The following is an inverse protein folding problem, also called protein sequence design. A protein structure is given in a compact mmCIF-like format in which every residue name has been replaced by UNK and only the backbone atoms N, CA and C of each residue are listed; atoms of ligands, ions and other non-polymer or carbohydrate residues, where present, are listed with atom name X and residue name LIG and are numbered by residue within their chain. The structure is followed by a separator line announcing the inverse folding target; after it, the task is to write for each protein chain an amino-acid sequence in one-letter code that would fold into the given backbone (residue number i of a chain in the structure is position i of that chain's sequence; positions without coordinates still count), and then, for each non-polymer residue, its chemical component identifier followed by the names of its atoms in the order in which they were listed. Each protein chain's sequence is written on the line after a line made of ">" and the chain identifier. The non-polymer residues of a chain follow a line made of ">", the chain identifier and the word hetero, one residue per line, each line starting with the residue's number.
data_IF_739290329232
#
_entry.id   IF_739290329232
#
_cell.length_a   1.000
_cell.length_b   1.000
_cell.length_c   1.000
_cell.angle_alpha   90.00
_cell.angle_beta   90.00
_cell.angle_gamma   90.00
#
_symmetry.space_group_name_H-M   'P 1'
#
loop_
_entity.id
_entity.type
_entity.pdbx_description
1 polymer ?
#
# COMPACT_ATOMS: atom_id res chain seq x y z
N UNK A 1 20.15 -6.43 54.17
CA UNK A 1 20.35 -5.16 53.17
C UNK A 1 21.26 -5.85 52.31
N UNK A 2 21.32 -6.54 50.91
CA UNK A 2 21.90 -6.60 49.91
C UNK A 2 21.64 -6.02 48.57
N UNK A 3 22.38 -5.52 47.84
CA UNK A 3 22.97 -4.47 46.81
C UNK A 3 21.96 -4.51 45.70
N UNK A 4 21.81 -2.90 45.19
CA UNK A 4 21.00 -3.10 44.03
C UNK A 4 22.49 -3.74 42.84
N UNK A 5 21.81 -4.53 41.65
CA UNK A 5 22.70 -4.58 40.53
C UNK A 5 22.77 -3.29 40.32
N UNK A 6 23.75 -2.74 39.77
CA UNK A 6 24.07 -1.81 38.68
C UNK A 6 24.00 -2.33 37.27
N UNK A 7 23.35 -1.98 36.26
CA UNK A 7 23.48 -2.12 35.09
C UNK A 7 24.80 -1.89 34.69
N UNK A 8 25.24 -2.66 34.00
CA UNK A 8 26.79 -2.48 33.52
C UNK A 8 26.90 -1.52 32.00
N UNK A 9 27.54 -0.22 31.93
CA UNK A 9 27.31 0.58 31.05
C UNK A 9 27.52 0.47 29.54
N UNK A 10 28.85 -0.96 29.53
CA UNK A 10 29.08 -1.86 27.95
C UNK A 10 27.39 -2.21 27.16
N UNK A 11 25.87 -2.59 27.99
CA UNK A 11 24.83 -2.88 27.47
C UNK A 11 24.37 -1.18 26.66
N UNK A 12 24.68 -0.13 27.18
CA UNK A 12 24.44 1.16 26.37
C UNK A 12 25.30 1.35 24.86
N UNK A 13 26.48 0.78 24.99
CA UNK A 13 26.99 1.23 23.91
C UNK A 13 27.06 0.19 23.04
N UNK A 14 26.66 -0.84 22.99
CA UNK A 14 26.11 -1.89 21.94
C UNK A 14 25.14 -1.67 21.12
N UNK A 15 23.46 -0.85 21.29
CA UNK A 15 22.54 -0.74 20.74
C UNK A 15 22.60 0.40 20.33
N UNK A 16 23.31 1.85 20.78
CA UNK A 16 23.66 3.21 20.20
C UNK A 16 24.55 2.77 18.73
N UNK A 17 25.66 1.92 18.46
CA UNK A 17 26.38 1.54 17.55
C UNK A 17 25.54 0.57 16.35
N UNK A 18 24.69 -0.40 16.85
CA UNK A 18 23.90 -0.86 16.43
C UNK A 18 23.02 -0.16 15.08
N UNK A 19 22.29 0.96 15.84
CA UNK A 19 21.10 1.97 15.02
C UNK A 19 21.79 3.29 14.09
N UNK A 20 23.14 3.38 14.63
CA UNK A 20 23.90 4.52 13.52
C UNK A 20 24.74 3.62 12.46
N UNK A 21 24.71 1.93 12.53
CA UNK A 21 25.11 1.46 10.91
C UNK A 21 23.72 0.69 10.53
N UNK A 22 22.83 0.97 10.90
CA UNK A 22 21.42 0.64 10.23
C UNK A 22 21.25 1.88 9.12
N UNK A 23 21.29 2.95 9.90
CA UNK A 23 21.02 4.43 9.47
C UNK A 23 22.10 4.02 8.09
N UNK A 24 23.43 3.99 8.18
CA UNK A 24 23.76 4.16 7.46
C UNK A 24 23.98 3.60 6.15
N UNK A 25 23.50 2.28 6.39
CA UNK A 25 23.35 1.19 5.33
C UNK A 25 22.35 1.31 4.94
N UNK A 26 20.97 2.53 5.38
CA UNK A 26 20.00 2.79 4.42
C UNK A 26 20.65 3.82 3.48
N UNK A 27 21.16 4.86 3.94
CA UNK A 27 21.71 5.64 3.36
C UNK A 27 23.04 5.37 1.97
N UNK A 28 23.46 4.65 2.68
CA UNK A 28 23.98 3.94 1.60
C UNK A 28 23.64 3.11 0.24
N UNK A 29 22.67 2.17 0.49
CA UNK A 29 21.59 1.63 -0.34
C UNK A 29 20.51 2.87 -1.51
N UNK A 30 20.12 4.06 -0.61
CA UNK A 30 19.66 5.38 -1.16
C UNK A 30 21.06 5.46 -2.42
N UNK A 31 21.76 5.76 -2.31
CA UNK A 31 22.88 6.11 -2.77
C UNK A 31 23.38 5.53 -3.56
N UNK A 32 23.36 3.67 -3.76
CA UNK A 32 23.76 2.58 -4.48
C UNK A 32 23.15 2.81 -5.43
N UNK A 33 21.76 2.97 -5.06
CA UNK A 33 20.72 2.56 -6.36
C UNK A 33 20.57 3.93 -7.33
N UNK A 34 21.19 4.97 -6.80
CA UNK A 34 20.64 5.96 -7.46
C UNK A 34 21.97 6.51 -8.25
N UNK A 35 22.90 6.02 -7.79
CA UNK A 35 24.77 5.71 -8.55
C UNK A 35 24.50 4.91 -9.92
N UNK A 36 23.40 3.35 -9.95
CA UNK A 36 23.56 2.41 -10.77
C UNK A 36 22.57 3.05 -11.83
N UNK A 37 21.33 3.70 -11.56
CA UNK A 37 20.59 4.97 -12.86
C UNK A 37 21.17 5.76 -13.46
N UNK A 38 22.74 6.36 -12.36
CA UNK A 38 22.96 7.56 -13.27
C UNK A 38 23.95 6.80 -14.77
N UNK A 39 24.71 5.74 -14.05
CA UNK A 39 25.36 4.56 -14.95
C UNK A 39 24.57 3.91 -15.98
N UNK A 40 23.54 3.99 -16.34
CA UNK A 40 22.63 3.34 -17.68
C UNK A 40 22.23 4.20 -18.55
N UNK A 41 22.40 5.51 -18.01
CA UNK A 41 21.86 6.93 -19.33
C UNK A 41 23.32 7.08 -19.74
N UNK A 42 23.13 6.87 -21.38
CA UNK A 42 24.38 7.27 -21.78
C UNK A 42 24.57 8.90 -21.65
N UNK A 43 25.80 8.77 -21.79
CA UNK A 43 26.78 10.21 -22.04
C UNK A 43 26.11 11.54 -22.27
N UNK A 44 25.23 12.15 -21.51
CA UNK A 44 24.77 13.25 -21.47
C UNK A 44 26.15 14.34 -21.30
N UNK A 45 26.71 15.14 -22.20
CA UNK A 45 27.59 15.96 -22.17
C UNK A 45 27.44 17.12 -21.25
N UNK A 46 28.24 16.43 -20.10
CA UNK A 46 28.57 16.89 -18.80
C UNK A 46 28.83 18.58 -18.81
N UNK A 47 27.91 19.76 -19.13
CA UNK A 47 28.62 20.76 -19.13
C UNK A 47 28.37 21.32 -17.57
N UNK A 48 29.69 21.74 -17.16
CA UNK A 48 30.23 21.68 -15.75
C UNK A 48 30.45 23.20 -15.93
N UNK A 49 29.65 23.90 -15.47
CA UNK A 49 30.11 25.73 -15.33
C UNK A 49 30.58 25.13 -13.29
N UNK A 50 31.88 26.20 -13.65
CA UNK A 50 32.83 26.45 -12.21
C UNK A 50 32.55 27.80 -11.95
N UNK A 51 31.99 27.77 -10.97
CA UNK A 51 32.11 29.56 -9.83
C UNK A 51 33.23 29.92 -8.70
N UNK A 52 33.56 31.11 -8.43
CA UNK A 52 34.26 31.16 -7.63
C UNK A 52 33.42 31.02 -6.21
N UNK A 53 32.20 30.91 -5.94
CA UNK A 53 31.56 30.78 -4.62
C UNK A 53 30.66 29.74 -4.86
N UNK A 54 30.48 29.25 -3.38
CA UNK A 54 29.23 28.33 -3.05
C UNK A 54 27.73 28.75 -3.51
N UNK A 55 27.60 29.95 -3.04
CA UNK A 55 26.51 30.87 -3.00
C UNK A 55 26.60 31.30 -4.25
N UNK A 56 27.20 31.49 -5.41
CA UNK A 56 27.05 31.62 -7.21
C UNK A 56 26.99 30.41 -7.48
N UNK A 57 27.14 29.21 -7.22
CA UNK A 57 26.90 28.14 -7.86
C UNK A 57 25.52 27.30 -7.02
N UNK A 58 24.88 28.10 -6.08
CA UNK A 58 23.73 27.19 -5.35
C UNK A 58 22.61 28.41 -5.75
N UNK A 59 22.84 29.58 -6.23
CA UNK A 59 21.63 30.52 -6.97
C UNK A 59 21.57 29.88 -8.16
N UNK A 60 22.59 29.97 -9.04
CA UNK A 60 22.46 28.87 -10.60
C UNK A 60 21.67 27.57 -10.26
N UNK A 61 21.97 26.77 -9.19
CA UNK A 61 21.55 25.72 -9.02
C UNK A 61 19.94 25.92 -9.12
N UNK A 62 19.14 26.80 -7.85
CA UNK A 62 18.18 27.26 -7.37
C UNK A 62 17.51 27.71 -9.10
N UNK A 63 17.79 28.42 -9.53
CA UNK A 63 17.26 28.87 -10.78
C UNK A 63 17.69 27.76 -11.93
N UNK A 64 18.25 27.03 -12.15
CA UNK A 64 18.24 25.62 -13.13
C UNK A 64 16.90 24.66 -12.62
N UNK A 65 16.96 24.76 -11.13
CA UNK A 65 15.69 23.95 -11.04
C UNK A 65 14.19 24.78 -11.18
N UNK A 66 14.52 25.58 -10.99
CA UNK A 66 13.25 26.51 -11.51
C UNK A 66 12.65 26.67 -12.39
N UNK A 67 13.50 26.79 -13.55
CA UNK A 67 13.26 27.04 -14.93
C UNK A 67 13.13 25.06 -14.93
N UNK A 68 13.47 24.28 -14.58
CA UNK A 68 12.84 22.98 -14.87
C UNK A 68 11.31 22.75 -14.76
N UNK A 69 10.47 23.54 -14.29
CA UNK A 69 9.17 23.61 -13.67
C UNK A 69 8.94 21.99 -12.58
N UNK A 70 7.63 21.76 -12.32
CA UNK A 70 7.32 21.00 -11.49
C UNK A 70 6.64 19.86 -12.41
N UNK A 71 6.07 18.47 -11.52
CA UNK A 71 5.42 17.62 -12.02
C UNK A 71 4.64 17.16 -10.61
N UNK A 72 3.27 16.70 -10.87
CA UNK A 72 2.37 16.22 -10.17
C UNK A 72 2.49 14.92 -9.72
N UNK A 73 2.60 14.03 -8.14
CA UNK A 73 3.16 12.95 -7.99
C UNK A 73 1.33 12.67 -7.21
N UNK A 74 0.55 12.10 -7.56
CA UNK A 74 -0.81 11.18 -7.16
C UNK A 74 -0.11 9.90 -6.39
N UNK A 75 -0.50 9.93 -5.27
CA UNK A 75 -0.92 8.88 -3.92
C UNK A 75 -2.21 8.40 -4.08
N UNK A 76 -2.83 7.36 -4.26
CA UNK A 76 -4.36 6.59 -4.27
C UNK A 76 -3.54 5.82 -2.89
N UNK A 77 -4.56 6.37 -1.55
CA UNK A 77 -4.97 5.49 -0.22
C UNK A 77 -6.06 5.00 0.03
N UNK A 78 -6.38 3.50 -0.02
CA UNK A 78 -7.74 3.05 0.07
C UNK A 78 -7.79 2.77 1.53
N UNK A 79 -8.81 3.50 2.20
CA UNK A 79 -8.78 3.35 3.15
C UNK A 79 -10.44 2.43 3.60
N UNK A 80 -10.22 1.74 4.12
CA UNK A 80 -11.34 0.57 4.78
C UNK A 80 -11.87 0.48 5.97
N UNK A 81 -13.11 0.77 6.07
CA UNK A 81 -13.62 1.53 7.41
C UNK A 81 -14.87 0.18 7.84
N UNK A 82 -14.90 -0.47 8.72
CA UNK A 82 -16.15 -1.40 9.46
C UNK A 82 -17.40 -0.40 10.34
N UNK A 83 -18.23 -0.22 9.43
CA UNK A 83 -19.94 0.43 9.96
C UNK A 83 -20.13 -0.47 10.53
N UNK A 84 -21.04 -0.41 11.73
CA UNK A 84 -22.48 -0.96 11.67
C UNK A 84 -23.48 -1.06 10.68
N UNK A 85 -24.03 -2.27 10.20
CA UNK A 85 -25.26 -2.07 9.87
C UNK A 85 -26.41 -1.16 10.39
N UNK A 86 -27.12 -0.68 9.66
CA UNK A 86 -28.23 -0.05 10.48
C UNK A 86 -29.24 -1.21 10.40
N UNK A 87 -30.49 -0.69 11.77
CA UNK A 87 -31.29 -1.71 11.80
C UNK A 87 -32.32 -2.53 10.33
N UNK A 88 -32.04 -1.63 9.91
CA UNK A 88 -33.00 -1.62 7.97
C UNK A 88 -32.41 -2.50 7.30
N UNK A 89 -31.11 -2.38 7.00
CA UNK A 89 -29.84 -3.39 6.58
C UNK A 89 -29.93 -4.28 6.72
N UNK A 90 -29.70 -4.67 7.98
CA UNK A 90 -29.78 -6.01 9.01
C UNK A 90 -30.78 -6.80 8.66
N UNK A 91 -32.37 -6.34 8.84
CA UNK A 91 -33.33 -6.79 8.69
C UNK A 91 -33.50 -7.51 7.23
N UNK A 92 -32.83 -6.55 6.23
CA UNK A 92 -32.94 -7.29 4.78
C UNK A 92 -31.86 -8.17 4.25
N UNK A 93 -30.98 -8.06 5.54
CA UNK A 93 -29.68 -9.25 5.48
C UNK A 93 -30.97 -10.31 6.19
N UNK A 94 -31.13 -10.18 6.99
CA UNK A 94 -32.23 -11.61 7.40
C UNK A 94 -33.83 -12.37 6.60
N UNK A 95 -34.41 -11.35 6.13
CA UNK A 95 -35.15 -11.93 5.23
C UNK A 95 -34.32 -12.41 3.72
N UNK A 96 -33.35 -11.79 3.70
CA UNK A 96 -32.62 -12.90 2.45
C UNK A 96 -32.13 -14.23 2.71
N UNK A 97 -31.78 -14.11 3.80
CA UNK A 97 -30.95 -15.76 4.60
C UNK A 97 -32.30 -16.41 5.08
N UNK A 98 -33.35 -16.28 5.33
CA UNK A 98 -34.64 -16.65 5.47
C UNK A 98 -34.98 -17.71 4.07
N UNK A 99 -34.92 -16.42 3.11
CA UNK A 99 -35.41 -16.66 1.66
C UNK A 99 -34.45 -17.97 1.29
N UNK A 100 -33.39 -18.00 1.02
CA UNK A 100 -32.16 -18.67 1.43
C UNK A 100 -32.62 -20.14 1.67
N UNK A 101 -33.10 -19.79 2.84
CA UNK A 101 -33.27 -21.16 3.84
C UNK A 101 -34.36 -22.07 3.34
N UNK A 102 -35.34 -21.21 2.89
CA UNK A 102 -36.89 -21.63 2.60
C UNK A 102 -36.17 -22.43 0.83
N UNK A 103 -35.44 -21.89 0.06
CA UNK A 103 -35.48 -22.01 -1.16
C UNK A 103 -34.64 -23.89 -0.83
N UNK A 104 -33.28 -23.61 0.13
CA UNK A 104 -32.91 -25.32 0.28
C UNK A 104 -34.06 -26.22 1.08
N UNK A 105 -34.70 -26.03 1.79
CA UNK A 105 -35.61 -26.49 2.30
C UNK A 105 -36.98 -27.29 1.32
N UNK A 106 -37.06 -26.48 0.13
CA UNK A 106 -37.92 -26.60 -0.90
C UNK A 106 -36.87 -27.98 -1.96
N UNK A 107 -36.03 -27.50 -2.08
CA UNK A 107 -35.10 -28.16 -3.11
C UNK A 107 -34.78 -29.77 -2.11
N UNK A 108 -34.74 -29.65 -1.16
CA UNK A 108 -34.25 -30.82 -0.34
C UNK A 108 -35.52 -31.92 -0.75
N UNK A 109 -36.55 -31.36 -0.12
CA UNK A 109 -38.07 -31.73 -0.33
C UNK A 109 -38.32 -32.33 -1.88
N UNK A 110 -37.83 -31.30 -2.92
CA UNK A 110 -38.18 -31.76 -4.40
C UNK A 110 -37.47 -33.17 -4.56
N UNK A 111 -36.16 -33.12 -4.32
CA UNK A 111 -34.57 -34.44 -4.41
C UNK A 111 -35.91 -35.64 -3.44
N UNK A 112 -36.00 -35.49 -2.46
CA UNK A 112 -36.70 -36.22 -1.51
C UNK A 112 -37.87 -37.18 -2.71
N UNK A 113 -38.84 -36.36 -3.34
CA UNK A 113 -40.07 -36.34 -3.77
C UNK A 113 -39.43 -37.10 -4.92
N UNK A 114 -38.82 -37.30 -5.86
CA UNK A 114 -37.98 -37.16 -7.15
C UNK A 114 -37.61 -38.81 -6.51
N UNK A 115 -37.40 -38.82 -5.86
CA UNK A 115 -36.36 -40.66 -5.17
C UNK A 115 -37.27 -41.82 -4.12
N UNK A 116 -38.74 -40.91 -4.29
CA UNK A 116 -39.89 -41.65 -3.24
C UNK A 116 -40.11 -42.83 -4.66
N UNK A 117 -40.33 -44.09 -4.65
CA UNK A 117 -40.39 -45.28 -5.22
C UNK A 117 -42.23 -45.72 -4.65
N UNK A 118 -42.95 -45.05 -3.91
CA UNK A 118 -44.27 -45.05 -3.22
C UNK A 118 -44.86 -43.70 -3.00
N UNK A 119 -46.42 -43.86 -2.77
CA UNK A 119 -46.78 -42.88 -2.20
C UNK A 119 -46.61 -42.98 -0.88
N UNK A 120 -46.40 -44.00 -0.08
CA UNK A 120 -45.87 -43.76 1.49
C UNK A 120 -44.08 -43.42 1.67
N UNK A 121 -43.77 -43.49 0.99
CA UNK A 121 -42.05 -42.81 0.76
C UNK A 121 -42.33 -41.15 0.35
N UNK A 122 -43.53 -40.94 -0.62
CA UNK A 122 -43.15 -39.53 -0.79
C UNK A 122 -44.31 -38.89 0.38
N UNK A 123 -45.18 -39.24 1.03
CA UNK A 123 -45.59 -38.75 2.24
C UNK A 123 -44.55 -38.57 3.42
N UNK A 124 -43.52 -39.53 3.45
CA UNK A 124 -42.41 -39.48 4.58
C UNK A 124 -41.55 -38.31 4.22
N UNK A 125 -41.28 -37.89 2.99
CA UNK A 125 -40.59 -36.66 2.98
C UNK A 125 -41.21 -35.63 3.21
N UNK A 126 -42.34 -34.87 3.48
CA UNK A 126 -43.17 -34.21 4.43
C UNK A 126 -42.49 -34.11 5.69
N UNK A 127 -41.86 -35.03 6.42
CA UNK A 127 -41.82 -35.34 7.91
C UNK A 127 -40.41 -34.92 8.24
N UNK A 128 -39.28 -35.40 6.71
CA UNK A 128 -37.80 -34.97 7.69
C UNK A 128 -37.76 -33.44 6.89
N UNK A 129 -37.94 -32.61 7.02
CA UNK A 129 -38.27 -31.22 7.15
C UNK A 129 -37.50 -30.53 8.84
N UNK A 130 -36.57 -31.26 9.04
CA UNK A 130 -35.98 -31.06 10.06
C UNK A 130 -35.08 -29.97 10.04
N UNK A 131 -34.55 -28.55 9.95
CA UNK A 131 -33.86 -27.76 10.25
C UNK A 131 -32.81 -28.40 10.98
N UNK A 132 -31.47 -28.22 10.65
CA UNK A 132 -30.00 -28.98 11.50
C UNK A 132 -30.35 -27.88 13.03
N UNK A 133 -31.31 -28.69 13.84
CA UNK A 133 -30.34 -28.76 15.16
C UNK A 133 -29.68 -29.35 15.75
N UNK A 134 -28.48 -28.93 15.92
CA UNK A 134 -27.10 -29.34 16.20
C UNK A 134 -27.23 -31.01 16.44
N UNK A 135 -26.87 -31.45 15.09
CA UNK A 135 -27.08 -33.21 15.37
C UNK A 135 -27.48 -33.88 14.06
N UNK A 136 -28.49 -33.01 13.48
CA UNK A 136 -29.12 -33.72 12.46
C UNK A 136 -28.35 -33.79 10.88
N UNK A 137 -27.96 -34.95 10.29
CA UNK A 137 -26.82 -35.68 9.35
C UNK A 137 -27.96 -35.12 7.58
N UNK A 138 -27.57 -33.46 7.40
CA UNK A 138 -27.81 -33.39 6.39
C UNK A 138 -26.80 -31.92 6.23
N UNK A 139 -25.91 -32.71 5.19
CA UNK A 139 -24.57 -31.63 5.04
C UNK A 139 -25.36 -30.18 4.30
N UNK A 140 -24.97 -29.14 4.86
CA UNK A 140 -24.85 -27.88 4.36
C UNK A 140 -25.94 -26.89 4.96
N UNK A 141 -26.54 -27.55 5.51
CA UNK A 141 -27.86 -26.34 6.54
C UNK A 141 -27.19 -25.98 7.68
N UNK A 142 -26.26 -26.55 8.52
CA UNK A 142 -25.38 -26.07 9.57
C UNK A 142 -24.41 -24.67 9.27
N UNK A 143 -24.91 -24.30 8.74
CA UNK A 143 -24.16 -22.61 8.82
C UNK A 143 -25.61 -21.63 9.06
N UNK A 144 -26.09 -21.20 10.29
CA UNK A 144 -26.52 -20.01 10.27
C UNK A 144 -25.58 -19.15 10.02
N UNK A 145 -25.78 -18.59 8.69
CA UNK A 145 -24.51 -17.54 8.20
C UNK A 145 -24.81 -16.30 8.94
N UNK A 146 -23.48 -16.26 9.66
CA UNK A 146 -24.11 -15.30 11.23
C UNK A 146 -24.16 -13.89 9.80
N UNK A 147 -25.57 -13.37 9.84
CA UNK A 147 -25.82 -12.24 9.53
C UNK A 147 -24.39 -10.92 10.03
N UNK A 148 -23.85 -10.60 9.02
CA UNK A 148 -22.47 -9.74 9.62
C UNK A 148 -23.06 -8.19 10.73
N UNK A 149 -22.49 -8.32 11.43
CA UNK A 149 -23.10 -6.91 12.04
C UNK A 149 -22.57 -5.73 11.56
N UNK A 150 -21.22 -5.99 10.70
CA UNK A 150 -20.91 -4.50 10.60
C UNK A 150 -20.60 -4.93 8.31
N UNK A 151 -20.54 -3.69 8.35
CA UNK A 151 -20.11 -3.45 7.21
C UNK A 151 -19.06 -3.09 6.55
N UNK A 152 -18.80 -3.21 5.36
CA UNK A 152 -17.20 -2.40 4.88
C UNK A 152 -17.13 -1.84 4.16
N UNK A 153 -16.77 -0.63 4.47
CA UNK A 153 -16.39 0.68 3.70
C UNK A 153 -15.44 0.88 3.16
N UNK A 154 -15.23 0.94 1.59
CA UNK A 154 -14.08 1.24 1.18
C UNK A 154 -14.27 2.55 0.63
N UNK A 155 -13.37 3.68 0.81
CA UNK A 155 -12.74 4.80 0.37
C UNK A 155 -11.18 4.94 0.08
N UNK A 156 -11.57 5.70 -1.36
CA UNK A 156 -10.53 6.14 -1.89
C UNK A 156 -10.23 7.34 -1.51
N UNK A 157 -8.92 8.20 -1.19
CA UNK A 157 -8.24 8.70 -0.98
C UNK A 157 -7.24 9.53 -1.93
N UNK A 158 -7.26 10.33 -2.87
CA UNK A 158 -6.59 10.82 -3.49
C UNK A 158 -5.72 12.04 -3.44
N UNK A 159 -4.23 11.35 -2.79
CA UNK A 159 -3.48 13.01 -2.30
C UNK A 159 -2.63 13.03 -3.73
N UNK A 160 -2.24 14.36 -4.05
CA UNK A 160 -1.66 15.02 -5.07
C UNK A 160 -0.40 15.94 -4.38
N UNK A 161 0.72 15.88 -4.76
CA UNK A 161 2.24 16.42 -4.02
C UNK A 161 3.04 16.99 -5.38
N UNK A 162 3.26 18.60 -5.30
CA UNK A 162 4.07 19.11 -6.45
C UNK A 162 5.19 18.70 -6.16
N UNK A 163 6.37 17.58 -6.82
CA UNK A 163 7.69 17.82 -7.28
C UNK A 163 7.96 18.43 -8.23
N UNK A 164 10.05 19.11 -7.80
CA UNK A 164 10.38 19.50 -8.97
C UNK A 164 10.97 18.36 -10.03
N UNK A 165 11.04 18.81 -11.35
CA UNK A 165 11.20 17.99 -12.11
C UNK A 165 13.15 17.91 -12.02
N UNK A 166 13.82 18.91 -11.53
CA UNK A 166 15.15 18.94 -11.58
C UNK A 166 15.35 19.00 -9.90
N UNK A 167 16.54 18.01 -9.92
CA UNK A 167 16.68 17.82 -8.55
C UNK A 167 18.48 18.07 -8.20
N UNK A 168 19.29 18.81 -6.99
CA UNK A 168 20.10 18.78 -7.07
C UNK A 168 21.07 18.33 -5.56
N UNK A 169 21.78 17.79 -5.48
CA UNK A 169 22.62 17.39 -3.83
C UNK A 169 23.61 17.94 -4.02
N UNK A 170 23.93 18.06 -3.20
CA UNK A 170 25.34 19.27 -2.58
C UNK A 170 26.33 17.88 -2.05
N UNK A 171 27.45 17.98 -2.41
CA UNK A 171 28.78 16.89 -2.18
C UNK A 171 30.11 17.57 -2.03
N UNK A 172 29.93 18.19 -0.16
CA UNK A 172 30.72 18.63 0.21
C UNK A 172 32.19 18.62 0.25
N UNK A 173 32.70 17.46 0.14
CA UNK A 173 33.81 16.60 -0.15
C UNK A 173 34.36 16.72 -1.62
N UNK A 174 33.49 17.63 -2.47
CA UNK A 174 33.98 17.75 -3.99
C UNK A 174 33.61 19.10 -4.45
N UNK A 175 33.04 20.08 -3.39
CA UNK A 175 32.40 21.17 -3.77
C UNK A 175 32.08 21.39 -4.76
N UNK A 176 30.81 20.43 -5.26
CA UNK A 176 30.02 20.54 -6.56
C UNK A 176 28.47 19.84 -5.72
N UNK A 177 27.48 20.70 -6.81
CA UNK A 177 25.90 19.93 -6.75
C UNK A 177 26.05 18.95 -7.70
N UNK A 178 25.23 18.03 -7.90
CA UNK A 178 25.20 17.02 -8.50
C UNK A 178 23.25 17.29 -8.90
N UNK A 179 23.14 17.55 -10.38
CA UNK A 179 22.23 17.48 -10.42
C UNK A 179 21.64 16.52 -11.64
N UNK A 180 20.47 16.40 -11.42
CA UNK A 180 19.71 15.64 -12.19
C UNK A 180 18.67 16.08 -12.89
N UNK A 181 17.90 15.86 -14.42
CA UNK A 181 16.68 16.51 -14.44
C UNK A 181 15.97 15.03 -15.23
N UNK A 182 14.72 14.46 -14.57
CA UNK A 182 13.92 13.39 -14.74
C UNK A 182 13.03 13.59 -15.93
N UNK A 183 13.06 12.64 -16.85
CA UNK A 183 12.61 12.33 -17.85
C UNK A 183 10.67 12.41 -17.71
N UNK A 184 10.30 13.16 -17.69
CA UNK A 184 8.76 13.78 -17.17
C UNK A 184 8.38 15.45 -17.73
N UNK A 185 7.41 15.45 -18.37
CA UNK A 185 6.86 16.38 -19.00
C UNK A 185 6.77 17.44 -17.38
N UNK A 186 6.41 18.98 -17.95
CA UNK A 186 6.20 20.23 -17.13
C UNK A 186 4.74 20.31 -16.86
N UNK A 187 4.34 19.71 -15.55
CA UNK A 187 3.00 19.78 -15.70
C UNK A 187 2.49 18.26 -15.55
N UNK A 188 2.72 16.80 -16.12
CA UNK A 188 2.47 15.71 -15.99
C UNK A 188 2.00 15.32 -14.22
N UNK A 189 1.30 14.80 -14.65
CA UNK A 189 0.30 14.02 -13.20
C UNK A 189 0.87 12.42 -13.24
N UNK A 190 1.84 12.10 -12.27
CA UNK A 190 2.02 10.39 -12.63
C UNK A 190 1.96 10.19 -11.31
N UNK A 191 1.69 8.82 -10.69
CA UNK A 191 1.51 7.87 -9.98
C UNK A 191 2.94 7.67 -8.90
N UNK A 192 2.51 7.60 -7.90
CA UNK A 192 3.99 7.46 -6.83
C UNK A 192 4.67 6.11 -6.94
N UNK A 193 4.25 5.25 -8.23
CA UNK A 193 4.83 3.73 -8.38
C UNK A 193 5.96 4.52 -9.69
N UNK A 194 4.86 5.10 -10.53
CA UNK A 194 5.91 5.70 -11.87
C UNK A 194 6.78 6.71 -11.29
N UNK A 195 6.82 7.37 -10.49
CA UNK A 195 7.79 8.48 -9.69
C UNK A 195 9.21 7.82 -9.65
N UNK A 196 8.74 6.48 -8.51
CA UNK A 196 10.24 5.89 -8.10
C UNK A 196 11.02 5.02 -9.38
N UNK A 197 10.34 5.00 -10.77
CA UNK A 197 10.90 4.52 -11.56
C UNK A 197 11.24 5.39 -12.95
N UNK A 198 11.20 6.61 -12.76
CA UNK A 198 11.56 7.96 -13.78
C UNK A 198 12.95 7.47 -13.99
N UNK A 199 13.45 7.79 -15.26
CA UNK A 199 14.28 7.55 -15.97
C UNK A 199 15.34 8.98 -15.83
N UNK A 200 16.43 8.94 -15.75
CA UNK A 200 16.94 10.38 -15.78
C UNK A 200 17.68 10.99 -17.05
N UNK A 201 16.57 12.01 -17.52
CA UNK A 201 17.06 12.78 -18.79
C UNK A 201 18.33 13.09 -18.95
N UNK A 202 19.15 14.64 -17.86
CA UNK A 202 20.17 14.50 -18.23
C UNK A 202 20.94 14.83 -16.50
N UNK A 203 22.17 14.97 -16.56
CA UNK A 203 22.96 15.20 -15.08
C UNK A 203 23.80 16.49 -16.18
N UNK A 204 23.81 17.25 -14.40
CA UNK A 204 24.92 18.52 -14.82
C UNK A 204 25.50 18.53 -13.29
N UNK A 205 26.41 19.15 -13.44
CA UNK A 205 27.44 19.60 -11.70
C UNK A 205 27.48 21.11 -12.24
N UNK A 206 27.66 21.16 -10.95
CA UNK A 206 27.54 23.06 -10.33
C UNK A 206 28.94 22.62 -9.55
N UNK A 207 30.36 23.26 -10.03
CA UNK A 207 31.17 23.59 -9.36
C UNK A 207 31.77 24.59 -8.24
N UNK A 208 32.43 24.51 -7.44
CA UNK A 208 32.73 25.97 -6.82
C UNK A 208 34.23 25.55 -5.64
#
# INVERSE_FOLDING_TARGET
>A
MNALERPSSLAVFATVAASGVVGLLIYAGLFYANLRRVNTSGAADVVSPVFDTQQQAQREVDQWIHNGGTYTVTTTQRIQRSVPLTPQERRKLELLADEQRRAKIEASYEACLNKAASDLAKELCSFQQTPDIAGSAVPGLSAASEIPNTKLIETVRVARKNQPRRTCTLVQDYRRFNCVEFDVNAGAEITSDEQTTLKIKAYRQFRF
#
